data_IF_466247357042
#
_entry.id   IF_466247357042
#
_cell.length_a   1.000
_cell.length_b   1.000
_cell.length_c   1.000
_cell.angle_alpha   90.00
_cell.angle_beta   90.00
_cell.angle_gamma   90.00
#
_symmetry.space_group_name_H-M   'P 1'
#
loop_
_entity.id
_entity.type
_entity.pdbx_description
1 polymer ?
#
# COMPACT_ATOMS: atom_id res chain seq x y z
N UNK A 1 12.20 -22.75 -15.19
CA UNK A 1 12.14 -20.97 -15.59
C UNK A 1 11.25 -20.73 -14.37
N UNK A 2 10.49 -21.57 -13.05
CA UNK A 2 9.60 -20.72 -11.92
C UNK A 2 10.59 -19.90 -11.21
N UNK A 3 12.06 -20.15 -10.76
CA UNK A 3 12.55 -19.55 -9.79
C UNK A 3 12.50 -17.76 -9.70
N UNK A 4 12.99 -17.50 -10.96
CA UNK A 4 13.40 -15.66 -11.16
C UNK A 4 11.84 -14.86 -11.10
N UNK A 5 10.76 -15.77 -11.65
CA UNK A 5 9.83 -15.07 -12.11
C UNK A 5 9.19 -14.79 -10.30
N UNK A 6 9.77 -15.98 -8.97
CA UNK A 6 9.25 -16.02 -7.82
C UNK A 6 9.73 -14.94 -7.38
N UNK A 7 11.14 -14.77 -7.06
CA UNK A 7 12.20 -13.79 -6.74
C UNK A 7 11.85 -12.39 -6.96
N UNK A 8 11.20 -12.04 -8.29
CA UNK A 8 10.93 -10.42 -8.68
C UNK A 8 9.85 -10.70 -8.11
N UNK A 9 8.53 -11.26 -8.24
CA UNK A 9 7.44 -11.11 -7.23
C UNK A 9 7.50 -10.80 -5.74
N UNK A 10 8.70 -11.39 -5.62
CA UNK A 10 9.20 -11.29 -3.93
C UNK A 10 9.66 -9.90 -3.44
N UNK A 11 10.21 -9.46 -4.47
CA UNK A 11 11.28 -7.95 -4.45
C UNK A 11 10.16 -6.60 -4.47
N UNK A 12 9.01 -7.30 -5.30
CA UNK A 12 7.65 -6.32 -5.72
C UNK A 12 7.40 -6.43 -4.45
N UNK A 13 6.76 -7.45 -3.61
CA UNK A 13 5.99 -7.59 -2.65
C UNK A 13 6.61 -6.60 -1.29
N UNK A 14 7.90 -6.68 -1.15
CA UNK A 14 8.12 -6.02 -0.17
C UNK A 14 8.86 -4.37 -0.32
N UNK A 15 8.84 -4.30 -1.78
CA UNK A 15 8.49 -2.88 -2.08
C UNK A 15 7.33 -2.14 -1.67
N UNK A 16 6.18 -3.07 -1.81
CA UNK A 16 4.64 -2.77 -1.84
C UNK A 16 4.73 -2.67 0.14
N UNK A 17 5.30 -3.28 0.45
CA UNK A 17 4.99 -3.36 1.85
C UNK A 17 5.93 -2.14 2.50
N UNK A 18 6.81 -2.16 2.48
CA UNK A 18 7.51 -0.60 2.08
C UNK A 18 6.63 0.94 1.85
N UNK A 19 6.10 1.11 1.13
CA UNK A 19 5.10 1.79 0.41
C UNK A 19 3.81 2.06 1.14
N UNK A 20 3.32 0.50 1.50
CA UNK A 20 2.38 0.83 2.16
C UNK A 20 2.53 0.82 3.85
N UNK A 21 3.86 0.71 4.47
CA UNK A 21 3.96 0.99 5.98
C UNK A 21 4.01 3.16 5.76
N UNK A 22 4.64 3.49 4.54
CA UNK A 22 5.08 4.85 4.68
C UNK A 22 3.81 5.45 4.59
N UNK A 23 2.91 4.59 3.64
CA UNK A 23 1.38 5.64 3.20
C UNK A 23 0.56 5.35 4.59
N UNK A 24 0.46 4.41 5.14
CA UNK A 24 -0.31 4.09 6.82
C UNK A 24 -0.10 5.22 7.44
N UNK A 25 1.70 5.39 7.63
CA UNK A 25 1.87 6.38 8.71
C UNK A 25 1.43 7.84 8.32
N UNK A 26 1.67 8.59 7.05
CA UNK A 26 0.97 9.59 6.38
C UNK A 26 -0.11 9.95 6.29
N UNK A 27 -1.32 8.21 6.42
CA UNK A 27 -2.62 8.62 6.98
C UNK A 27 -2.88 9.15 8.24
N UNK A 28 -2.55 8.27 9.10
CA UNK A 28 -2.27 8.60 10.51
C UNK A 28 -2.22 10.02 10.54
N UNK A 29 -0.95 10.41 10.21
CA UNK A 29 -0.83 12.00 10.20
C UNK A 29 -1.79 13.04 9.94
N UNK A 30 -2.41 12.44 8.67
CA UNK A 30 -3.42 13.41 8.70
C UNK A 30 -5.00 13.52 9.07
N UNK A 31 -4.98 12.21 9.67
CA UNK A 31 -6.49 12.09 10.02
C UNK A 31 -6.49 12.42 11.55
N UNK A 32 -5.29 12.48 12.26
CA UNK A 32 -4.96 13.45 13.77
C UNK A 32 -5.10 14.36 13.41
N UNK A 33 -4.85 15.52 12.31
CA UNK A 33 -5.22 16.77 12.33
C UNK A 33 -6.76 17.09 12.37
N UNK A 34 -7.22 18.35 13.23
CA UNK A 34 -8.34 18.53 13.22
C UNK A 34 -9.43 18.59 12.21
N UNK A 35 -10.86 19.05 12.16
CA UNK A 35 -11.79 18.85 10.77
C UNK A 35 -11.45 19.92 10.13
N UNK A 36 -11.25 19.97 8.97
CA UNK A 36 -11.24 20.80 8.12
C UNK A 36 -11.73 20.39 6.48
N UNK A 37 -12.33 20.97 5.87
CA UNK A 37 -12.96 20.39 4.13
C UNK A 37 -11.44 20.01 4.04
N UNK A 38 -10.29 21.21 4.14
CA UNK A 38 -8.97 20.56 3.72
C UNK A 38 -8.90 19.14 3.92
N UNK A 39 -8.72 19.06 5.13
CA UNK A 39 -7.90 18.08 5.95
C UNK A 39 -8.83 16.89 5.61
N UNK A 40 -10.05 16.70 5.51
CA UNK A 40 -11.10 15.87 5.47
C UNK A 40 -11.01 14.99 3.93
N UNK A 41 -10.75 16.13 2.84
CA UNK A 41 -10.33 15.58 1.43
C UNK A 41 -8.71 15.25 1.49
N UNK A 42 -7.96 15.77 1.81
CA UNK A 42 -6.46 15.38 1.98
C UNK A 42 -6.61 13.91 3.10
N UNK A 43 -7.54 13.76 3.58
CA UNK A 43 -7.54 12.52 4.27
C UNK A 43 -8.14 11.61 3.38
N UNK A 44 -9.34 11.63 2.90
CA UNK A 44 -9.99 10.66 1.64
C UNK A 44 -8.84 10.47 0.73
N UNK A 45 -8.44 11.51 0.17
CA UNK A 45 -7.15 11.23 -0.94
C UNK A 45 -6.00 10.09 -0.55
N UNK A 46 -5.47 10.53 1.10
CA UNK A 46 -4.50 9.17 1.45
C UNK A 46 -5.16 8.30 1.73
N UNK A 47 -6.00 7.86 2.27
CA UNK A 47 -7.09 6.79 2.59
C UNK A 47 -6.77 5.78 0.95
N UNK A 48 -7.78 6.52 -0.23
CA UNK A 48 -7.72 5.56 -1.20
C UNK A 48 -6.29 5.29 -1.72
N UNK A 49 -5.53 6.19 -1.43
CA UNK A 49 -4.12 5.62 -2.02
C UNK A 49 -3.16 4.73 -1.30
N UNK A 50 -3.30 4.32 0.11
CA UNK A 50 -3.34 3.66 0.75
C UNK A 50 -3.94 2.09 0.79
N UNK A 51 -5.26 2.38 0.38
CA UNK A 51 -5.86 0.88 0.14
C UNK A 51 -5.49 0.30 -1.39
N UNK A 52 -5.27 1.13 -1.91
CA UNK A 52 -4.73 0.76 -3.78
C UNK A 52 -3.11 0.04 -3.30
N UNK A 53 -2.51 0.41 -2.64
CA UNK A 53 -0.97 0.53 -2.35
C UNK A 53 -1.48 -1.57 -1.37
N UNK A 54 -2.31 -1.39 -0.81
CA UNK A 54 -2.94 -2.67 0.14
C UNK A 54 -3.09 -3.47 -0.94
N UNK A 55 -4.08 -2.78 -1.57
CA UNK A 55 -4.86 -3.95 -2.71
C UNK A 55 -3.59 -4.65 -3.46
N UNK A 56 -2.84 -3.91 -3.79
CA UNK A 56 -1.19 -4.17 -4.89
C UNK A 56 -0.25 -4.99 -4.11
N UNK A 57 -0.22 -5.00 -2.87
CA UNK A 57 0.00 -5.73 -1.78
C UNK A 57 -0.57 -7.19 -1.53
N UNK A 58 -1.61 -6.98 -1.21
CA UNK A 58 -2.53 -8.62 -1.34
C UNK A 58 -2.34 -9.46 -2.08
N UNK A 59 -2.67 -8.37 -3.41
CA UNK A 59 -2.59 -9.49 -4.89
C UNK A 59 -1.23 -9.74 -5.36
N UNK A 60 -0.17 -9.34 -5.16
CA UNK A 60 0.97 -9.74 -5.58
C UNK A 60 0.98 -10.93 -4.58
N UNK A 61 1.11 -10.88 -2.93
CA UNK A 61 1.21 -12.40 -2.12
C UNK A 61 0.26 -13.37 -2.79
N UNK A 62 -0.55 -13.33 -2.59
CA UNK A 62 -1.55 -13.90 -3.32
C UNK A 62 -1.26 -14.68 -4.91
N UNK A 63 -0.84 -14.32 -5.69
CA UNK A 63 -0.06 -14.76 -7.20
C UNK A 63 0.43 -15.23 -7.03
N UNK A 64 1.68 -15.24 -6.28
CA UNK A 64 3.00 -16.46 -5.77
C UNK A 64 2.47 -17.36 -5.09
N UNK A 65 1.43 -17.07 -4.33
CA UNK A 65 1.12 -18.47 -3.82
C UNK A 65 0.42 -19.44 -4.61
N UNK A 66 -0.43 -19.05 -5.69
CA UNK A 66 -0.83 -20.05 -7.04
C UNK A 66 -0.13 -19.97 -7.95
N UNK A 67 0.98 -20.20 -7.63
CA UNK A 67 2.05 -20.88 -8.80
C UNK A 67 2.91 -21.34 -8.59
#
# INVERSE_FOLDING_TARGET
MSTLSQKLKMKKAKLLYADFIKASKRLKEIAAKPFSMVNRDATIKRFEFTFEVAWKLIKTIVERKSG
#
